data_IF_629529453638
#
_entry.id   IF_629529453638
#
_cell.length_a   1.000
_cell.length_b   1.000
_cell.length_c   1.000
_cell.angle_alpha   90.00
_cell.angle_beta   90.00
_cell.angle_gamma   90.00
#
_symmetry.space_group_name_H-M   'P 1'
#
loop_
_entity.id
_entity.type
_entity.pdbx_description
1 polymer ?
#
# COMPACT_ATOMS: atom_id res chain seq x y z
N UNK A 1 26.10 2.59 28.71
CA UNK A 1 25.21 1.44 28.47
C UNK A 1 24.02 2.31 27.97
N UNK A 2 23.59 3.49 28.60
CA UNK A 2 22.31 4.20 28.17
C UNK A 2 22.93 5.00 26.65
N UNK A 3 23.62 4.96 26.42
CA UNK A 3 24.13 5.42 25.05
C UNK A 3 23.68 3.91 23.92
N UNK A 4 23.99 3.18 23.94
CA UNK A 4 23.60 1.49 23.14
C UNK A 4 22.27 1.72 23.36
N UNK A 5 21.53 1.87 24.18
CA UNK A 5 19.91 1.87 24.52
C UNK A 5 18.99 2.73 23.66
N UNK A 6 19.87 4.13 23.67
CA UNK A 6 19.25 5.48 22.98
C UNK A 6 19.49 5.26 21.24
N UNK A 7 20.79 4.43 21.44
CA UNK A 7 21.00 4.42 19.71
C UNK A 7 19.80 3.36 18.98
N UNK A 8 19.58 2.23 19.86
CA UNK A 8 18.82 1.03 19.30
C UNK A 8 16.92 2.04 18.94
N UNK A 9 17.10 2.38 20.12
CA UNK A 9 15.32 3.01 20.38
C UNK A 9 15.52 3.79 19.04
N UNK A 10 16.24 4.47 18.81
CA UNK A 10 16.11 5.52 17.71
C UNK A 10 16.18 4.79 16.21
N UNK A 11 16.94 3.77 16.27
CA UNK A 11 17.05 3.16 14.65
C UNK A 11 15.40 2.24 14.06
N UNK A 12 15.20 1.73 16.16
CA UNK A 12 13.38 1.19 15.88
C UNK A 12 12.50 1.87 15.20
N UNK A 13 12.18 3.25 16.08
CA UNK A 13 11.41 4.52 15.58
C UNK A 13 11.40 4.99 13.90
N UNK A 14 12.77 4.84 13.66
CA UNK A 14 13.34 5.05 12.15
C UNK A 14 12.41 4.14 11.18
N UNK A 15 12.55 2.69 11.57
CA UNK A 15 12.13 1.89 10.66
C UNK A 15 10.61 1.29 10.83
N UNK A 16 9.90 1.94 12.41
CA UNK A 16 8.53 1.88 12.33
C UNK A 16 8.00 3.07 11.71
N UNK A 17 8.31 4.21 11.42
CA UNK A 17 8.12 5.39 11.06
C UNK A 17 8.08 5.02 9.19
N UNK A 18 9.11 4.26 8.60
CA UNK A 18 9.60 3.99 7.29
C UNK A 18 8.42 3.03 7.12
N UNK A 19 7.83 2.40 7.88
CA UNK A 19 6.89 0.87 7.66
C UNK A 19 5.67 1.65 7.58
N UNK A 20 5.24 2.89 7.93
CA UNK A 20 4.07 3.53 8.20
C UNK A 20 3.47 4.17 6.74
N UNK A 21 4.89 4.63 5.99
CA UNK A 21 4.80 5.20 4.68
C UNK A 21 4.69 4.23 3.30
N UNK A 22 5.05 3.14 3.54
CA UNK A 22 4.45 1.82 2.74
C UNK A 22 2.90 1.64 2.56
N UNK A 23 2.76 2.89 1.95
CA UNK A 23 1.26 2.93 1.12
C UNK A 23 1.25 1.68 0.57
N UNK A 24 0.76 0.57 0.52
CA UNK A 24 0.60 -0.59 -0.35
C UNK A 24 0.22 0.20 -1.54
N UNK A 25 1.01 0.08 -2.51
CA UNK A 25 0.42 0.59 -4.00
C UNK A 25 -0.87 -0.35 -4.27
N UNK A 26 -1.70 0.52 -5.36
CA UNK A 26 -3.13 -0.19 -5.37
C UNK A 26 -2.77 -1.77 -6.09
N UNK A 27 -3.55 -2.33 -5.74
CA UNK A 27 -2.66 -3.46 -6.84
C UNK A 27 -2.86 -3.36 -7.95
N UNK A 28 -1.55 -3.58 -8.91
CA UNK A 28 -2.05 -3.61 -10.26
C UNK A 28 -2.19 -4.52 -11.24
N UNK A 29 -3.15 -4.73 -11.73
CA UNK A 29 -3.93 -5.49 -12.16
C UNK A 29 -5.38 -5.61 -12.50
N UNK A 30 -5.65 -6.99 -13.21
CA UNK A 30 -7.22 -7.08 -13.26
C UNK A 30 -7.65 -7.64 -12.31
N UNK A 31 -9.06 -6.77 -11.68
CA UNK A 31 -9.71 -6.87 -10.80
C UNK A 31 -11.21 -7.13 -11.03
N UNK A 32 -11.47 -8.00 -9.75
CA UNK A 32 -13.34 -8.31 -10.22
C UNK A 32 -14.04 -7.29 -9.12
N UNK A 33 -14.60 -6.31 -9.78
CA UNK A 33 -15.61 -5.54 -8.93
C UNK A 33 -15.95 -6.11 -7.66
N UNK A 34 -15.92 -5.65 -6.47
CA UNK A 34 -16.20 -6.16 -5.29
C UNK A 34 -18.32 -6.18 -5.31
N UNK A 35 -18.39 -5.49 -5.91
CA UNK A 35 -20.11 -6.22 -6.39
C UNK A 35 -20.99 -5.81 -8.16
N UNK A 36 -21.07 -6.38 -8.26
CA UNK A 36 -22.09 -6.13 -9.19
C UNK A 36 -21.66 -6.93 -10.76
N UNK A 37 -20.64 -7.61 -10.76
CA UNK A 37 -19.59 -8.56 -11.78
C UNK A 37 -19.28 -7.35 -12.78
N UNK A 38 -18.60 -6.41 -12.04
CA UNK A 38 -17.94 -5.39 -12.94
C UNK A 38 -16.35 -5.71 -13.12
N UNK A 39 -16.12 -5.58 -14.34
CA UNK A 39 -14.23 -6.08 -14.47
C UNK A 39 -13.71 -4.41 -14.58
N UNK A 40 -12.64 -4.70 -14.18
CA UNK A 40 -11.82 -3.47 -14.99
C UNK A 40 -10.41 -3.51 -14.09
N UNK A 41 -9.61 -2.20 -13.59
CA UNK A 41 -7.78 -2.38 -13.19
C UNK A 41 -7.78 -0.80 -12.95
N UNK A 42 -6.80 -1.19 -12.21
CA UNK A 42 -6.17 0.56 -11.54
C UNK A 42 -5.09 0.89 -12.41
N UNK A 43 -5.14 2.22 -12.65
CA UNK A 43 -4.14 2.92 -13.57
C UNK A 43 -3.09 3.40 -12.46
N UNK A 44 -1.60 3.53 -13.01
CA UNK A 44 -0.66 4.27 -12.16
C UNK A 44 -1.05 5.40 -11.22
N UNK A 45 -2.22 6.35 -12.00
CA UNK A 45 -2.22 7.43 -10.86
C UNK A 45 -3.79 6.50 -9.95
N UNK A 46 -4.09 5.71 -9.63
CA UNK A 46 -5.16 4.85 -8.96
C UNK A 46 -6.38 4.94 -9.27
N UNK A 47 -6.36 5.90 -10.18
CA UNK A 47 -8.08 6.05 -10.85
C UNK A 47 -8.19 4.24 -11.31
N UNK A 48 -9.54 4.15 -11.29
CA UNK A 48 -10.30 2.90 -11.78
C UNK A 48 -10.31 3.28 -13.39
N UNK A 49 -10.00 2.10 -13.90
CA UNK A 49 -10.37 1.92 -15.47
C UNK A 49 -11.19 0.49 -15.73
N UNK A 50 -11.89 0.43 -16.84
CA UNK A 50 -12.80 -0.45 -17.28
C UNK A 50 -13.99 -0.49 -16.48
N UNK A 51 -15.04 -1.04 -17.14
CA UNK A 51 -16.28 -0.79 -16.39
C UNK A 51 -17.34 -2.10 -17.31
N UNK A 52 -16.45 -3.46 -17.39
CA UNK A 52 -17.18 -4.57 -17.99
C UNK A 52 -18.07 -5.13 -17.77
N UNK A 53 -19.54 -5.09 -18.22
CA UNK A 53 -20.05 -6.25 -17.49
C UNK A 53 -20.14 -7.21 -17.90
N UNK A 54 -20.24 -8.37 -16.87
CA UNK A 54 -20.56 -9.63 -18.00
C UNK A 54 -22.17 -10.02 -18.31
#
# INVERSE_FOLDING_TARGET
MTTTIRSTCALLAMLALAGCFYDRPPYRGWHRGYYGGHYGWYDERGGWRGDYHR
#
